data_IF_895612611877
#
_entry.id   IF_895612611877
#
_cell.length_a   1.000
_cell.length_b   1.000
_cell.length_c   1.000
_cell.angle_alpha   90.00
_cell.angle_beta   90.00
_cell.angle_gamma   90.00
#
_symmetry.space_group_name_H-M   'P 1'
#
loop_
_entity.id
_entity.type
_entity.pdbx_description
1 polymer ?
#
# COMPACT_ATOMS: atom_id res chain seq x y z
N UNK A 1 -0.32 13.60 17.59
CA UNK A 1 -0.99 15.09 16.44
C UNK A 1 0.94 15.36 16.99
N UNK A 2 1.69 15.96 18.22
CA UNK A 2 2.69 16.48 18.39
C UNK A 2 3.85 16.03 17.51
N UNK A 3 3.92 14.42 17.46
CA UNK A 3 4.87 13.35 17.10
C UNK A 3 4.77 14.03 15.42
N UNK A 4 3.77 13.97 14.69
CA UNK A 4 3.37 14.52 13.51
C UNK A 4 3.59 15.59 12.91
N UNK A 5 3.30 17.10 13.67
CA UNK A 5 4.17 18.20 13.32
C UNK A 5 5.38 18.53 13.61
N UNK A 6 5.97 17.19 14.66
CA UNK A 6 7.44 17.54 14.79
C UNK A 6 8.42 16.67 13.76
N UNK A 7 7.32 15.93 13.01
CA UNK A 7 8.30 15.10 11.44
C UNK A 7 8.02 16.09 10.25
N UNK A 8 6.56 16.34 10.53
CA UNK A 8 6.05 17.03 9.07
C UNK A 8 6.51 18.54 9.17
N UNK A 9 6.81 18.94 10.34
CA UNK A 9 7.01 20.29 10.29
C UNK A 9 5.86 21.16 10.38
N UNK A 10 5.02 20.87 10.41
CA UNK A 10 3.44 21.82 10.44
C UNK A 10 2.93 21.84 11.27
N UNK A 11 2.70 23.88 10.96
CA UNK A 11 2.61 24.49 12.07
C UNK A 11 1.37 25.50 11.75
N UNK A 12 0.86 26.27 12.57
CA UNK A 12 -0.78 26.77 12.26
C UNK A 12 -1.66 26.09 12.09
N UNK A 13 -1.86 26.46 10.55
CA UNK A 13 -3.43 26.04 9.49
C UNK A 13 -3.29 24.51 9.62
N UNK A 14 -1.77 24.08 8.84
CA UNK A 14 -1.40 23.10 8.62
C UNK A 14 -1.60 21.76 9.95
N UNK A 15 -1.51 22.19 10.75
CA UNK A 15 -0.90 21.43 12.27
C UNK A 15 -2.67 21.29 12.63
N UNK A 16 -3.79 22.41 12.48
CA UNK A 16 -5.09 22.20 12.59
C UNK A 16 -5.79 21.22 11.57
N UNK A 17 -5.67 21.45 10.40
CA UNK A 17 -6.08 20.75 8.94
C UNK A 17 -5.74 19.14 9.58
N UNK A 18 -4.48 18.93 9.68
CA UNK A 18 -4.09 17.04 10.34
C UNK A 18 -4.81 17.13 11.22
N UNK A 19 -4.98 17.90 12.51
CA UNK A 19 -5.83 17.75 13.45
C UNK A 19 -7.19 17.52 13.42
N UNK A 20 -7.49 17.93 12.48
CA UNK A 20 -9.39 17.84 12.10
C UNK A 20 -9.47 16.81 11.38
N UNK A 21 -8.63 15.88 10.17
CA UNK A 21 -8.93 15.22 9.12
C UNK A 21 -8.77 13.87 10.44
N UNK A 22 -7.78 13.95 11.22
CA UNK A 22 -7.69 12.75 12.32
C UNK A 22 -8.58 12.46 13.56
N UNK A 23 -9.23 13.36 14.06
CA UNK A 23 -11.02 13.64 14.36
C UNK A 23 -12.14 13.10 13.59
N UNK A 24 -12.32 13.66 12.85
CA UNK A 24 -12.47 12.90 11.54
C UNK A 24 -12.32 11.53 11.22
N UNK A 25 -11.72 10.96 10.43
CA UNK A 25 -11.86 9.77 10.76
C UNK A 25 -11.48 9.06 11.88
N UNK A 26 -11.23 9.26 13.71
CA UNK A 26 -11.44 8.88 14.26
C UNK A 26 -13.48 8.60 14.87
N UNK A 27 -14.09 9.97 14.01
CA UNK A 27 -15.85 9.47 13.84
C UNK A 27 -16.27 8.96 12.96
N UNK A 28 -15.85 8.74 12.12
CA UNK A 28 -16.08 8.42 10.76
C UNK A 28 -15.91 6.57 10.15
N UNK A 29 -14.79 6.31 11.05
CA UNK A 29 -14.43 4.71 10.26
C UNK A 29 -14.20 4.23 11.79
N UNK A 30 -13.49 2.68 11.56
CA UNK A 30 -13.02 2.24 12.65
C UNK A 30 -12.31 2.27 13.43
N UNK A 31 -11.34 3.30 12.56
CA UNK A 31 -10.27 3.84 13.63
C UNK A 31 -10.30 4.79 14.41
N UNK A 32 -9.55 5.35 15.83
CA UNK A 32 -9.84 6.01 16.24
C UNK A 32 -8.83 7.66 15.86
N UNK A 33 -9.41 8.13 16.69
CA UNK A 33 -8.65 9.86 15.66
C UNK A 33 -6.98 9.68 16.58
N UNK A 34 -6.70 8.52 17.03
CA UNK A 34 -5.43 8.46 18.05
C UNK A 34 -4.48 7.38 17.26
N UNK A 35 -5.01 6.63 16.37
CA UNK A 35 -4.40 5.58 15.50
C UNK A 35 -4.48 6.47 13.96
N UNK A 36 -5.25 6.70 13.61
CA UNK A 36 -5.42 8.09 12.65
C UNK A 36 -4.09 9.02 12.86
N UNK A 37 -3.79 9.55 13.61
CA UNK A 37 -2.55 10.52 13.94
C UNK A 37 -1.60 9.29 13.66
N UNK A 38 -1.52 8.60 14.02
CA UNK A 38 -0.01 7.55 14.15
C UNK A 38 0.04 6.94 12.65
N UNK A 39 -1.16 6.68 12.01
CA UNK A 39 -1.02 6.46 11.01
C UNK A 39 -0.74 7.74 9.72
N UNK A 40 -1.01 9.15 10.09
CA UNK A 40 -0.20 10.05 9.74
C UNK A 40 1.20 10.44 10.02
N UNK A 41 1.61 9.60 10.73
CA UNK A 41 2.70 9.66 11.55
C UNK A 41 4.09 9.03 10.53
N UNK A 42 3.80 7.92 10.18
CA UNK A 42 4.48 7.16 8.84
C UNK A 42 4.02 7.89 7.66
N UNK A 43 3.08 8.50 7.36
CA UNK A 43 2.88 9.54 6.27
C UNK A 43 4.05 10.60 6.03
N UNK A 44 4.16 11.15 7.57
CA UNK A 44 5.18 12.16 7.42
C UNK A 44 6.79 11.51 7.59
N UNK A 45 6.88 10.42 8.06
CA UNK A 45 8.11 9.98 8.16
C UNK A 45 8.38 9.70 6.93
N UNK A 46 7.81 9.01 5.53
CA UNK A 46 7.61 8.97 3.75
C UNK A 46 7.97 10.60 3.41
N UNK A 47 8.03 11.77 4.03
CA UNK A 47 7.56 12.98 3.36
C UNK A 47 7.09 13.43 3.08
N UNK A 48 5.49 12.93 3.27
CA UNK A 48 4.14 14.05 2.98
C UNK A 48 4.13 14.83 3.84
N UNK A 49 3.62 16.08 3.20
CA UNK A 49 3.08 16.93 3.41
C UNK A 49 1.35 16.98 4.10
N UNK A 50 1.28 17.96 4.54
CA UNK A 50 -0.21 18.29 5.20
C UNK A 50 -1.40 18.03 3.84
N UNK A 51 -0.72 18.46 2.98
CA UNK A 51 -2.10 18.10 1.88
C UNK A 51 -1.82 16.98 1.29
N UNK A 52 -0.83 15.95 0.98
CA UNK A 52 -0.32 14.71 1.11
C UNK A 52 -1.45 13.76 1.94
N UNK A 53 -0.94 13.87 3.40
CA UNK A 53 -1.28 13.75 4.28
C UNK A 53 -2.79 13.66 4.46
N UNK A 54 -3.79 14.67 4.36
CA UNK A 54 -5.29 14.22 3.99
C UNK A 54 -5.84 13.98 2.90
N UNK A 55 -5.02 13.87 1.81
CA UNK A 55 -5.88 13.77 0.62
C UNK A 55 -5.53 12.27 0.49
N UNK A 56 -4.08 11.32 1.15
CA UNK A 56 -4.18 9.99 1.12
C UNK A 56 -4.46 9.19 2.03
N UNK A 57 -4.88 9.82 3.23
CA UNK A 57 -5.29 9.28 5.02
C UNK A 57 -6.55 8.16 4.22
N UNK A 58 -7.56 8.52 3.47
CA UNK A 58 -9.44 7.81 3.69
C UNK A 58 -8.79 6.27 2.79
N UNK A 59 -7.28 6.38 1.93
CA UNK A 59 -6.94 5.24 0.88
C UNK A 59 -6.57 4.12 1.97
N UNK A 60 -5.88 4.67 2.69
CA UNK A 60 -4.86 3.93 3.78
C UNK A 60 -5.82 2.90 4.76
N UNK A 61 -6.79 4.01 5.06
CA UNK A 61 -7.69 3.34 6.38
C UNK A 61 -8.87 2.55 5.67
N UNK A 62 -9.09 2.64 4.36
CA UNK A 62 -10.07 1.95 3.74
C UNK A 62 -9.13 0.22 3.58
N UNK A 63 -7.91 0.47 3.09
CA UNK A 63 -6.77 -0.79 3.29
C UNK A 63 -7.05 -1.30 4.14
N UNK A 64 -6.75 -0.78 5.24
CA UNK A 64 -6.26 -1.60 6.76
C UNK A 64 -7.91 -1.95 7.43
N UNK A 65 -8.98 -1.08 7.40
CA UNK A 65 -10.54 -2.24 7.37
C UNK A 65 -10.68 -3.40 6.40
N UNK A 66 -10.34 -3.04 4.96
CA UNK A 66 -10.73 -4.31 4.51
C UNK A 66 -9.75 -5.24 4.98
N UNK A 67 -8.62 -4.92 4.77
CA UNK A 67 -7.26 -6.06 5.13
C UNK A 67 -7.27 -7.08 6.45
N UNK A 68 -7.74 -5.74 7.59
CA UNK A 68 -7.90 -5.98 9.03
C UNK A 68 -6.22 -6.22 9.37
N UNK A 69 -4.99 -5.24 8.86
CA UNK A 69 -3.95 -4.90 8.90
C UNK A 69 -3.71 -4.09 9.63
N UNK A 70 -2.55 -4.29 10.45
CA UNK A 70 -2.59 -2.99 11.69
C UNK A 70 -2.52 -1.80 10.22
N UNK A 71 -2.96 -0.63 11.26
CA UNK A 71 -2.79 0.57 10.44
C UNK A 71 -1.92 1.62 9.73
N UNK A 72 -0.69 1.48 11.15
CA UNK A 72 0.58 1.90 10.87
C UNK A 72 1.17 0.97 9.70
N UNK A 73 1.13 -0.29 9.76
CA UNK A 73 2.01 -0.91 8.88
C UNK A 73 1.34 -0.84 7.58
N UNK A 74 -0.14 -0.63 7.43
CA UNK A 74 -0.55 -0.08 6.05
C UNK A 74 -0.37 0.75 5.52
N UNK A 75 -0.25 2.30 6.20
CA UNK A 75 0.54 3.33 5.89
C UNK A 75 1.55 3.54 5.20
N UNK A 76 2.72 2.57 6.06
CA UNK A 76 3.94 2.02 5.36
C UNK A 76 3.76 1.28 3.93
N UNK A 77 3.55 0.50 4.09
CA UNK A 77 3.25 -0.26 2.79
C UNK A 77 2.50 0.50 1.63
N UNK A 78 1.49 1.83 2.39
CA UNK A 78 0.73 2.23 0.75
C UNK A 78 2.28 3.50 0.36
N UNK A 79 2.53 4.10 1.44
CA UNK A 79 3.81 5.25 1.10
C UNK A 79 4.58 4.92 0.68
N UNK A 80 5.47 3.51 0.89
CA UNK A 80 6.57 2.93 0.02
C UNK A 80 5.73 2.71 -1.14
N UNK A 81 4.68 2.06 -1.45
CA UNK A 81 4.72 1.50 -2.70
C UNK A 81 3.76 2.84 -3.81
N UNK A 82 3.66 3.74 -3.43
CA UNK A 82 3.09 5.11 -3.94
C UNK A 82 4.46 5.77 -4.14
N UNK A 83 5.47 5.43 -3.63
CA UNK A 83 6.34 6.64 -3.74
C UNK A 83 7.41 5.41 -4.59
N UNK A 84 7.36 4.14 -4.68
CA UNK A 84 8.16 3.71 -5.71
C UNK A 84 7.56 3.45 -7.17
N UNK A 85 5.93 3.39 -7.18
CA UNK A 85 5.67 3.41 -8.64
C UNK A 85 5.22 4.85 -8.86
N UNK A 86 5.86 5.93 -8.55
CA UNK A 86 5.93 6.81 -8.80
C UNK A 86 4.62 7.77 -8.90
N UNK A 87 3.56 7.51 -7.86
CA UNK A 87 2.21 7.59 -7.65
C UNK A 87 2.02 9.03 -6.91
N UNK A 88 0.87 9.59 -6.99
CA UNK A 88 1.21 10.83 -6.30
C UNK A 88 0.02 10.47 -4.80
N UNK A 89 0.06 11.05 -3.77
CA UNK A 89 -0.83 10.76 -2.52
C UNK A 89 -2.31 10.59 -2.58
N UNK A 90 -2.78 11.41 -3.40
CA UNK A 90 -3.82 11.52 -3.74
C UNK A 90 -4.91 10.11 -4.52
N UNK A 91 -3.43 9.02 -5.36
CA UNK A 91 -3.91 8.24 -5.98
C UNK A 91 -3.91 6.71 -4.65
N UNK A 92 -3.97 7.31 -3.11
CA UNK A 92 -4.01 6.16 -2.31
C UNK A 92 -5.00 5.47 -2.25
N UNK A 93 -6.17 5.93 -2.68
CA UNK A 93 -7.36 5.14 -2.88
C UNK A 93 -7.41 4.45 -4.04
N UNK A 94 -6.70 4.29 -5.30
CA UNK A 94 -6.62 3.51 -6.04
C UNK A 94 -5.72 2.15 -5.72
N UNK A 95 -4.43 2.47 -5.29
CA UNK A 95 -3.06 1.59 -4.80
C UNK A 95 -4.28 0.80 -4.13
N UNK A 96 -4.67 1.19 -2.81
CA UNK A 96 -5.80 0.61 -1.75
C UNK A 96 -7.39 -0.26 -2.14
N UNK A 97 -7.67 0.49 -3.43
CA UNK A 97 -8.78 -0.50 -4.05
C UNK A 97 -8.08 -1.49 -5.20
N UNK A 98 -7.09 -1.55 -5.81
CA UNK A 98 -5.90 -2.27 -6.42
C UNK A 98 -5.39 -3.47 -5.24
N UNK A 99 -5.04 -3.32 -4.40
CA UNK A 99 -4.42 -4.39 -3.40
C UNK A 99 -5.99 -5.08 -2.91
N UNK A 100 -7.01 -4.17 -2.44
CA UNK A 100 -8.04 -4.92 -2.27
C UNK A 100 -8.86 -5.87 -3.18
N UNK A 101 -8.56 -5.62 -3.90
CA UNK A 101 -9.03 -6.15 -5.51
C UNK A 101 -8.56 -7.86 -5.46
N UNK A 102 -7.15 -7.41 -5.14
CA UNK A 102 -6.38 -9.01 -5.45
C UNK A 102 -6.35 -9.87 -4.07
N UNK A 103 -6.55 -9.17 -2.87
CA UNK A 103 -6.43 -9.90 -1.66
C UNK A 103 -7.46 -10.44 -1.92
N UNK A 104 -8.86 -10.20 -1.99
CA UNK A 104 -9.81 -10.95 -2.24
C UNK A 104 -10.51 -12.19 -3.75
N UNK A 105 -9.24 -11.81 -4.42
CA UNK A 105 -9.20 -12.83 -5.72
C UNK A 105 -7.80 -13.45 -6.07
N UNK A 106 -7.22 -13.18 -4.95
CA UNK A 106 -6.03 -14.10 -5.22
C UNK A 106 -5.64 -15.14 -3.85
N UNK A 107 -4.64 -16.01 -3.79
CA UNK A 107 -3.99 -16.09 -2.39
C UNK A 107 -3.06 -15.46 -2.26
N UNK A 108 -3.37 -14.01 -1.51
CA UNK A 108 -2.56 -13.64 -1.05
C UNK A 108 -3.52 -12.57 -0.04
N UNK A 109 -2.50 -11.68 0.57
CA UNK A 109 -2.81 -10.11 1.43
C UNK A 109 -2.35 -9.06 1.44
N UNK A 110 -2.82 -7.99 2.25
CA UNK A 110 -1.87 -6.55 1.93
C UNK A 110 -0.12 -7.07 2.25
N UNK A 111 0.08 -7.20 3.15
CA UNK A 111 1.49 -7.41 4.31
C UNK A 111 2.17 -8.39 3.11
N UNK A 112 1.88 -9.80 2.64
CA UNK A 112 2.32 -9.91 1.68
C UNK A 112 2.65 -9.38 0.70
N UNK A 113 1.81 -8.70 -0.50
CA UNK A 113 2.06 -7.91 -1.06
C UNK A 113 3.01 -6.47 -0.82
N UNK A 114 2.90 -6.27 -0.41
CA UNK A 114 3.97 -5.03 0.10
C UNK A 114 4.98 -5.56 0.25
N UNK A 115 5.33 -6.93 1.30
CA UNK A 115 6.92 -7.34 1.25
C UNK A 115 7.43 -8.03 -0.49
N UNK A 116 6.40 -7.92 -1.07
CA UNK A 116 6.65 -8.34 -2.36
C UNK A 116 7.43 -7.16 -3.29
N UNK A 117 6.47 -5.62 -2.84
CA UNK A 117 6.61 -4.66 -3.54
C UNK A 117 8.19 -4.06 -2.93
N UNK A 118 8.25 -4.15 -1.37
CA UNK A 118 10.09 -3.88 -0.83
C UNK A 118 10.95 -4.37 -2.34
N UNK A 119 10.70 -5.58 -3.46
CA UNK A 119 11.71 -6.20 -3.80
C UNK A 119 11.27 -5.62 -5.21
N UNK A 120 10.12 -5.67 -5.37
CA UNK A 120 10.13 -5.23 -7.32
C UNK A 120 9.77 -3.74 -7.74
N UNK A 121 9.22 -3.12 -6.08
CA UNK A 121 8.65 -1.77 -6.88
C UNK A 121 9.10 -0.99 -7.37
N UNK A 122 10.56 -0.77 -6.42
CA UNK A 122 11.27 0.56 -7.67
C UNK A 122 12.00 -0.15 -8.80
N UNK A 123 12.00 -0.70 -9.50
CA UNK A 123 12.67 -1.81 -10.91
C UNK A 123 11.17 -1.30 -12.05
N UNK A 124 10.15 -1.94 -11.21
CA UNK A 124 8.93 -2.03 -12.03
C UNK A 124 8.55 -0.66 -11.89
N UNK A 125 8.47 0.52 -11.34
CA UNK A 125 8.37 2.05 -11.35
C UNK A 125 9.17 2.41 -12.30
N UNK A 126 11.26 1.92 -12.16
CA UNK A 126 11.56 2.88 -12.98
C UNK A 126 11.55 2.05 -14.61
N UNK A 127 10.19 1.43 -14.87
CA UNK A 127 10.12 0.95 -16.18
C UNK A 127 9.03 0.95 -16.46
N UNK A 128 7.85 2.20 -15.97
CA UNK A 128 7.09 2.34 -16.17
C UNK A 128 5.55 1.56 -15.73
N UNK A 129 5.95 0.40 -15.62
CA UNK A 129 4.86 -0.50 -15.10
C UNK A 129 3.89 -0.06 -13.78
N UNK A 130 2.64 -0.23 -14.20
CA UNK A 130 1.75 -0.14 -13.23
C UNK A 130 1.68 -0.78 -11.56
N UNK A 131 1.29 -0.56 -10.57
CA UNK A 131 0.50 -0.69 -9.72
C UNK A 131 -0.93 -2.64 -10.05
N UNK A 132 -1.03 -1.86 -11.06
CA UNK A 132 -2.23 -2.90 -11.55
C UNK A 132 -1.83 -4.35 -12.15
N UNK A 133 -0.27 -3.76 -13.04
CA UNK A 133 0.21 -4.81 -13.79
C UNK A 133 1.56 -5.88 -12.59
N UNK A 134 2.13 -5.12 -11.09
CA UNK A 134 2.73 -5.86 -10.41
C UNK A 134 1.42 -6.66 -9.39
N UNK A 135 0.45 -6.10 -9.52
CA UNK A 135 -0.67 -6.42 -8.78
C UNK A 135 -1.21 -8.04 -9.07
N UNK A 136 -1.52 -7.99 -10.31
CA UNK A 136 -2.04 -8.91 -11.47
C UNK A 136 -0.75 -10.20 -11.45
N UNK A 137 0.28 -10.00 -11.75
CA UNK A 137 1.76 -10.82 -11.91
C UNK A 137 1.46 -11.38 -10.09
N UNK A 138 1.61 -10.79 -9.42
CA UNK A 138 1.84 -10.94 -7.72
C UNK A 138 0.41 -11.90 -7.05
N UNK A 139 -0.62 -11.60 -7.73
CA UNK A 139 -1.50 -12.66 -7.92
C UNK A 139 -1.18 -13.91 -8.07
N UNK A 140 -0.79 -13.79 -9.14
CA UNK A 140 -1.08 -15.20 -10.12
C UNK A 140 0.10 -16.12 -9.65
N UNK A 141 1.23 -15.24 -9.13
CA UNK A 141 2.30 -16.46 -8.62
C UNK A 141 1.79 -16.69 -6.78
N UNK A 142 0.82 -15.82 -6.41
CA UNK A 142 0.38 -16.30 -4.95
C UNK A 142 -0.25 -17.52 -5.25
N UNK A 143 -1.46 -17.77 -6.13
CA UNK A 143 -2.60 -18.67 -6.56
C UNK A 143 -1.08 -20.31 -6.26
N UNK A 144 -0.09 -20.10 -7.01
CA UNK A 144 0.48 -21.36 -6.95
C UNK A 144 1.70 -20.79 -5.67
N UNK A 145 1.33 -20.24 -4.62
CA UNK A 145 2.05 -20.47 -3.51
C UNK A 145 3.43 -19.21 -3.61
N UNK A 146 3.61 -19.13 -4.76
CA UNK A 146 4.68 -17.97 -4.52
C UNK A 146 4.22 -16.02 -3.92
N UNK A 147 4.97 -16.02 -3.10
CA UNK A 147 4.73 -14.73 -2.51
C UNK A 147 5.25 -14.18 -1.13
N UNK A 148 5.64 -12.74 -1.15
CA UNK A 148 6.18 -12.01 -0.57
C UNK A 148 7.54 -11.74 -1.12
N UNK A 149 8.97 -12.17 -0.48
CA UNK A 149 10.01 -11.38 -0.87
C UNK A 149 10.47 -12.73 -2.58
N UNK A 150 10.00 -13.98 -2.33
CA UNK A 150 9.63 -14.96 -3.55
C UNK A 150 9.61 -14.26 -4.31
N UNK A 151 7.97 -13.91 -4.35
CA UNK A 151 7.25 -13.47 -5.67
C UNK A 151 8.16 -11.85 -5.79
N UNK A 152 8.50 -11.54 -5.30
CA UNK A 152 9.26 -9.89 -5.73
C UNK A 152 10.92 -10.24 -6.00
N UNK A 153 11.25 -10.68 -5.53
CA UNK A 153 12.52 -11.39 -6.27
C UNK A 153 12.57 -11.80 -7.56
N UNK A 154 11.85 -12.84 -8.02
CA UNK A 154 11.29 -13.10 -9.57
C UNK A 154 10.82 -12.54 -10.59
N UNK A 155 9.93 -11.39 -9.69
CA UNK A 155 9.73 -10.01 -10.81
C UNK A 155 10.36 -9.17 -11.05
N UNK A 156 11.30 -8.82 -10.48
CA UNK A 156 12.74 -8.19 -10.44
C UNK A 156 13.50 -8.72 -11.27
N UNK A 157 13.62 -9.70 -10.91
CA UNK A 157 15.09 -10.61 -11.98
C UNK A 157 14.11 -10.56 -13.14
N UNK A 158 13.27 -11.13 -13.40
CA UNK A 158 12.54 -11.12 -14.78
C UNK A 158 12.57 -9.33 -15.21
N UNK A 159 12.06 -8.27 -14.84
CA UNK A 159 11.78 -7.12 -15.40
C UNK A 159 13.03 -6.94 -15.54
N UNK A 160 14.66 -6.70 -14.39
CA UNK A 160 15.83 -6.52 -14.85
C UNK A 160 16.79 -6.97 -16.07
N UNK A 161 16.20 -8.37 -16.21
CA UNK A 161 16.82 -9.09 -17.66
C UNK A 161 15.86 -8.78 -18.70
N UNK A 162 14.97 -8.35 -18.46
CA UNK A 162 13.72 -7.81 -19.80
C UNK A 162 14.52 -6.45 -20.45
N UNK A 163 14.79 -5.84 -19.69
CA UNK A 163 15.16 -3.95 -19.68
C UNK A 163 16.66 -4.25 -20.66
N UNK A 164 17.69 -5.05 -19.81
CA UNK A 164 18.46 -5.20 -20.56
C UNK A 164 18.91 -6.86 -20.51
N UNK A 165 18.74 -7.11 -21.72
CA UNK A 165 18.68 -9.18 -22.00
C UNK A 165 20.29 -9.41 -21.60
N UNK A 166 19.98 -10.47 -21.15
CA UNK A 166 21.36 -11.61 -21.62
C UNK A 166 20.99 -12.10 -22.61
N UNK A 167 21.91 -12.80 -23.51
CA UNK A 167 22.09 -13.19 -24.51
C UNK A 167 20.87 -14.86 -24.51
N UNK A 168 20.56 -15.01 -23.19
CA UNK A 168 19.92 -16.63 -23.33
C UNK A 168 18.84 -15.64 -22.96
N UNK A 169 18.25 -14.84 -22.32
CA UNK A 169 17.44 -13.94 -22.27
C UNK A 169 16.57 -13.76 -23.48
N UNK A 170 17.29 -12.70 -24.68
CA UNK A 170 17.23 -12.55 -25.36
C UNK A 170 16.83 -13.64 -26.65
N UNK A 171 17.22 -14.74 -26.76
CA UNK A 171 17.23 -16.14 -26.87
C UNK A 171 15.62 -16.33 -26.71
N UNK A 172 15.69 -16.47 -25.63
CA UNK A 172 14.11 -16.75 -25.15
C UNK A 172 13.14 -15.83 -25.72
N UNK A 173 13.20 -14.64 -25.26
CA UNK A 173 12.33 -13.71 -26.04
C UNK A 173 11.95 -13.40 -27.59
N UNK A 174 12.84 -13.63 -28.30
CA UNK A 174 13.28 -13.85 -29.52
C UNK A 174 12.13 -15.11 -30.01
N UNK A 175 12.57 -16.40 -29.38
CA UNK A 175 11.47 -18.14 -29.79
C UNK A 175 10.05 -17.63 -29.14
N UNK A 176 9.91 -16.79 -28.26
CA UNK A 176 8.34 -16.64 -27.44
C UNK A 176 7.92 -15.67 -28.32
N UNK A 177 8.29 -15.16 -29.46
CA UNK A 177 7.73 -13.82 -29.94
C UNK A 177 7.27 -12.49 -29.09
N UNK A 178 8.17 -12.64 -28.45
CA UNK A 178 8.01 -11.44 -26.89
C UNK A 178 8.76 -10.36 -27.16
N UNK A 179 8.23 -8.89 -26.53
CA UNK A 179 9.01 -7.69 -26.69
C UNK A 179 8.60 -6.93 -25.68
N UNK A 180 9.59 -6.10 -24.99
CA UNK A 180 8.85 -5.17 -23.96
C UNK A 180 8.14 -3.77 -24.66
N UNK A 181 8.72 -3.60 -26.03
CA UNK A 181 7.97 -2.48 -26.48
C UNK A 181 7.07 -3.03 -27.87
N UNK A 182 6.38 -2.19 -28.19
CA UNK A 182 5.50 -2.22 -29.21
C UNK A 182 6.27 -1.79 -30.56
N UNK A 183 5.31 -1.63 -31.96
CA UNK A 183 6.05 -1.35 -32.90
C UNK A 183 6.45 0.05 -33.12
N UNK A 184 5.86 1.16 -32.19
CA UNK A 184 5.76 2.55 -32.04
C UNK A 184 6.89 2.75 -31.04
N UNK A 185 7.54 2.14 -30.66
CA UNK A 185 8.92 2.19 -29.88
C UNK A 185 7.85 2.85 -27.92
N UNK A 186 7.11 2.53 -27.74
CA UNK A 186 6.09 2.59 -26.56
C UNK A 186 6.37 1.27 -25.57
N UNK A 187 6.10 1.36 -24.49
CA UNK A 187 6.86 0.70 -23.72
C UNK A 187 5.24 -0.29 -23.60
N UNK A 188 5.43 -1.69 -23.38
CA UNK A 188 3.87 -2.68 -23.49
C UNK A 188 3.67 -2.64 -21.45
N UNK A 189 2.58 -2.80 -21.70
CA UNK A 189 2.35 -2.75 -19.93
C UNK A 189 2.89 -4.56 -19.56
N UNK A 190 3.19 -4.60 -18.15
CA UNK A 190 3.80 -6.06 -17.97
C UNK A 190 2.69 -6.80 -18.34
N UNK A 191 1.58 -6.78 -17.95
CA UNK A 191 0.31 -7.98 -18.51
C UNK A 191 0.19 -8.16 -19.87
N UNK A 192 0.60 -7.11 -20.59
CA UNK A 192 0.76 -7.88 -22.14
C UNK A 192 2.19 -8.66 -22.32
N UNK A 193 3.37 -8.02 -21.64
CA UNK A 193 4.07 -8.91 -21.67
C UNK A 193 4.17 -10.41 -21.35
N UNK A 194 3.36 -10.38 -20.11
CA UNK A 194 2.77 -12.10 -19.48
C UNK A 194 1.82 -12.82 -20.45
N UNK A 195 1.04 -11.74 -21.33
CA UNK A 195 0.14 -12.37 -22.38
C UNK A 195 0.80 -12.91 -23.21
N UNK A 196 1.98 -12.03 -24.27
CA UNK A 196 2.80 -12.63 -24.72
C UNK A 196 3.92 -14.03 -24.49
N UNK A 197 4.12 -13.87 -23.29
CA UNK A 197 5.26 -15.09 -23.02
C UNK A 197 4.01 -16.52 -22.79
N UNK A 198 2.89 -15.96 -22.23
CA UNK A 198 1.89 -16.87 -22.13
C UNK A 198 1.32 -17.73 -23.58
N UNK A 199 1.44 -17.01 -24.39
CA UNK A 199 0.86 -17.38 -26.02
C UNK A 199 2.02 -18.11 -26.28
N UNK A 200 3.20 -17.45 -26.36
CA UNK A 200 4.25 -18.04 -26.99
C UNK A 200 4.92 -19.47 -25.95
N UNK A 201 4.18 -19.93 -24.68
CA UNK A 201 4.68 -21.01 -24.13
C UNK A 201 3.34 -21.99 -24.25
N UNK A 202 2.19 -21.82 -25.23
CA UNK A 202 1.36 -22.69 -25.39
C UNK A 202 1.68 -23.95 -25.77
N UNK A 203 1.32 -24.72 -25.95
CA UNK A 203 1.35 -26.10 -26.45
C UNK A 203 2.76 -26.63 -26.18
N UNK A 204 3.89 -25.96 -25.23
CA UNK A 204 4.65 -26.77 -24.62
C UNK A 204 4.91 -27.77 -24.07
N UNK A 205 5.69 -28.40 -23.44
CA UNK A 205 5.81 -29.77 -22.45
C UNK A 205 6.76 -28.12 -20.95
N UNK A 206 6.35 -29.52 -20.27
CA UNK A 206 6.38 -28.07 -18.40
C UNK A 206 8.49 -28.17 -19.14
N UNK A 207 9.19 -29.15 -19.31
CA UNK A 207 10.81 -28.88 -19.64
C UNK A 207 10.87 -27.83 -20.15
N UNK A 208 10.13 -27.57 -21.51
CA UNK A 208 10.45 -26.58 -22.31
C UNK A 208 9.95 -25.20 -21.77
N UNK A 209 8.96 -25.40 -21.26
CA UNK A 209 8.34 -23.96 -20.39
C UNK A 209 9.35 -23.64 -19.17
N UNK A 210 10.17 -24.55 -18.37
CA UNK A 210 10.98 -24.00 -17.43
C UNK A 210 11.83 -23.76 -18.02
N UNK A 211 12.97 -24.10 -19.32
CA UNK A 211 14.31 -23.85 -19.35
C UNK A 211 13.64 -22.26 -20.07
N UNK A 212 12.69 -22.05 -20.96
CA UNK A 212 12.45 -20.22 -21.64
C UNK A 212 12.71 -19.41 -20.05
N UNK A 213 11.52 -20.15 -19.10
CA UNK A 213 10.97 -19.23 -18.01
C UNK A 213 12.53 -18.82 -17.33
N UNK A 214 13.50 -20.12 -16.86
CA UNK A 214 14.90 -19.73 -16.64
C UNK A 214 15.58 -19.17 -17.33
N UNK A 215 15.72 -19.06 -18.72
CA UNK A 215 16.30 -17.87 -19.38
C UNK A 215 16.04 -16.68 -19.47
N UNK A 216 14.51 -16.40 -19.10
CA UNK A 216 13.67 -15.23 -19.26
C UNK A 216 14.25 -14.80 -17.84
N UNK A 217 14.23 -15.26 -16.74
CA UNK A 217 14.10 -14.47 -15.21
C UNK A 217 15.21 -14.50 -14.79
N UNK A 218 16.33 -15.78 -14.64
CA UNK A 218 16.76 -16.93 -14.03
C UNK A 218 16.42 -18.20 -13.26
N UNK A 219 16.83 -18.51 -12.41
CA UNK A 219 16.91 -19.58 -12.18
C UNK A 219 15.79 -19.16 -10.42
N UNK A 220 16.43 -18.46 -10.05
CA UNK A 220 15.18 -17.66 -9.12
C UNK A 220 13.70 -17.47 -9.19
N UNK A 221 13.91 -16.65 -10.33
CA UNK A 221 12.51 -16.53 -11.26
C UNK A 221 11.33 -17.39 -11.86
N UNK A 222 12.34 -18.46 -12.13
CA UNK A 222 11.48 -19.96 -13.03
C UNK A 222 10.27 -20.29 -12.58
N UNK A 223 10.19 -20.78 -11.26
CA UNK A 223 8.97 -21.01 -10.43
C UNK A 223 7.92 -19.96 -10.56
N UNK A 224 8.30 -19.06 -10.40
CA UNK A 224 7.27 -17.56 -10.50
C UNK A 224 6.71 -17.23 -11.75
N UNK A 225 7.82 -17.56 -12.97
CA UNK A 225 7.04 -17.57 -14.45
C UNK A 225 6.57 -18.29 -15.02
N UNK A 226 6.54 -19.74 -14.37
CA UNK A 226 5.42 -20.47 -14.43
C UNK A 226 4.91 -20.42 -14.00
N UNK A 227 4.58 -20.34 -12.64
CA UNK A 227 3.30 -19.88 -11.83
C UNK A 227 2.04 -18.96 -12.92
N UNK A 228 2.99 -17.93 -13.49
CA UNK A 228 2.32 -17.10 -14.57
C UNK A 228 1.56 -17.49 -15.77
N UNK A 229 2.81 -18.55 -16.29
CA UNK A 229 2.59 -19.27 -17.98
C UNK A 229 1.19 -20.45 -17.49
N UNK A 230 1.44 -21.02 -16.29
CA UNK A 230 0.86 -22.06 -16.42
C UNK A 230 -0.57 -21.41 -15.70
N UNK A 231 -1.16 -20.65 -14.99
CA UNK A 231 -2.38 -19.89 -14.60
C UNK A 231 -3.18 -19.99 -15.44
N UNK A 232 -4.60 -20.67 -15.56
CA UNK A 232 -5.66 -21.24 -16.58
C UNK A 232 -6.40 -19.82 -17.12
N UNK A 233 -6.65 -19.49 -18.00
CA UNK A 233 -6.87 -18.09 -18.99
C UNK A 233 -8.39 -17.87 -18.00
N UNK A 234 -8.81 -18.49 -17.09
CA UNK A 234 -10.21 -18.04 -16.10
C UNK A 234 -9.73 -17.31 -14.83
N UNK A 235 -8.44 -17.53 -14.45
CA UNK A 235 -7.72 -17.03 -13.40
C UNK A 235 -7.09 -15.92 -13.80
N UNK A 236 -6.37 -15.73 -14.68
CA UNK A 236 -5.90 -14.50 -15.41
C UNK A 236 -7.13 -13.41 -15.88
N UNK A 237 -7.94 -14.08 -16.06
CA UNK A 237 -9.00 -12.66 -16.72
C UNK A 237 -9.64 -12.24 -15.54
N UNK A 238 -10.59 -12.99 -14.56
CA UNK A 238 -11.13 -13.10 -13.31
C UNK A 238 -10.16 -12.04 -12.57
N UNK A 239 -9.02 -12.06 -12.52
CA UNK A 239 -8.13 -11.59 -11.11
C UNK A 239 -8.13 -10.17 -12.42
N UNK A 240 -7.80 -10.01 -13.53
CA UNK A 240 -7.43 -8.52 -14.66
C UNK A 240 -8.39 -8.14 -14.24
N UNK A 241 -9.84 -9.02 -14.55
CA UNK A 241 -11.37 -7.68 -14.61
C UNK A 241 -11.62 -7.09 -13.09
N UNK A 242 -11.39 -7.61 -11.94
CA UNK A 242 -11.26 -7.85 -10.40
C UNK A 242 -10.31 -6.19 -10.20
N UNK A 243 -9.09 -6.30 -11.13
CA UNK A 243 -8.26 -5.34 -10.49
C UNK A 243 -8.71 -3.97 -11.57
N UNK A 244 -8.88 -4.30 -12.49
CA UNK A 244 -9.24 -2.93 -13.47
C UNK A 244 -10.74 -2.41 -12.97
N UNK A 245 -11.90 -3.44 -12.23
CA UNK A 245 -12.62 -2.32 -12.02
C UNK A 245 -12.55 -2.14 -10.27
N UNK A 246 -11.46 -1.96 -9.88
CA UNK A 246 -11.40 -1.94 -8.03
C UNK A 246 -11.67 -0.41 -7.72
N UNK A 247 -11.42 0.35 -8.54
CA UNK A 247 -11.84 1.57 -8.08
C UNK A 247 -12.84 2.23 -8.76
N UNK A 248 -13.71 1.43 -9.62
CA UNK A 248 -15.56 1.78 -10.26
C UNK A 248 -16.46 0.50 -9.56
N UNK A 249 -16.22 -0.49 -8.89
CA UNK A 249 -16.83 -1.29 -8.24
C UNK A 249 -17.65 -0.80 -7.26
N UNK A 250 -18.85 -1.34 -6.80
CA UNK A 250 -19.68 -1.16 -5.86
C UNK A 250 -20.37 0.31 -6.08
N UNK A 251 -20.68 0.66 -7.09
CA UNK A 251 -21.65 2.22 -7.30
C UNK A 251 -20.50 3.09 -6.94
N UNK A 252 -18.93 3.28 -7.58
CA UNK A 252 -17.73 3.77 -7.39
C UNK A 252 -17.20 3.99 -5.95
N UNK A 253 -17.57 3.25 -5.19
CA UNK A 253 -17.21 3.15 -3.77
C UNK A 253 -15.76 2.43 -3.82
N UNK A 254 -15.04 1.08 -4.55
CA UNK A 254 -14.60 0.88 -4.89
C UNK A 254 -14.24 0.01 -4.08
N UNK A 255 -12.92 -1.06 -4.52
CA UNK A 255 -12.82 -2.45 -3.53
C UNK A 255 -12.73 -2.47 -2.17
N UNK A 256 -11.54 -1.53 -1.31
CA UNK A 256 -10.99 -1.49 -0.26
C UNK A 256 -12.45 -0.65 0.42
N UNK A 257 -13.01 0.20 0.07
CA UNK A 257 -14.11 0.83 1.03
C UNK A 257 -15.07 -0.06 1.47
N UNK A 258 -15.54 -1.04 -0.06
CA UNK A 258 -16.53 -1.73 -0.06
C UNK A 258 -16.60 -2.93 0.77
N UNK A 259 -15.06 -3.53 0.77
CA UNK A 259 -14.77 -4.99 1.59
C UNK A 259 -14.61 -4.20 2.95
N UNK A 260 -14.02 -2.95 3.26
CA UNK A 260 -14.07 -2.36 4.80
C UNK A 260 -15.21 -2.10 5.24
N UNK A 261 -16.37 -1.74 4.49
CA UNK A 261 -17.52 -1.97 4.68
C UNK A 261 -18.60 -3.21 4.87
N UNK A 262 -18.47 -3.81 4.31
CA UNK A 262 -18.86 -5.17 4.71
C UNK A 262 -18.57 -6.16 6.01
N UNK A 263 -17.05 -5.76 6.12
CA UNK A 263 -16.02 -6.46 7.19
C UNK A 263 -16.54 -5.76 8.84
N UNK A 264 -17.33 -4.84 8.43
CA UNK A 264 -18.18 -4.14 9.49
C UNK A 264 -19.34 -3.96 9.75
N UNK A 265 -19.74 -4.67 9.22
CA UNK A 265 -21.45 -4.47 8.98
C UNK A 265 -21.65 -5.83 10.06
N UNK A 266 -21.07 -5.83 10.86
CA UNK A 266 -21.69 -7.04 12.48
C UNK A 266 -21.54 -6.52 13.50
N UNK A 267 -21.87 -6.65 14.56
CA UNK A 267 -22.05 -6.56 16.26
C UNK A 267 -20.53 -5.94 16.61
N UNK A 268 -19.51 -6.47 16.46
CA UNK A 268 -18.10 -6.45 16.65
C UNK A 268 -17.91 -4.79 16.16
N UNK A 269 -17.91 -4.79 14.54
CA UNK A 269 -17.82 -3.41 14.00
C UNK A 269 -18.21 -2.14 14.56
N UNK A 270 -19.86 -2.00 15.15
CA UNK A 270 -20.69 -1.52 15.74
C UNK A 270 -20.07 -1.24 16.91
N UNK A 271 -19.69 -2.24 17.82
CA UNK A 271 -18.85 -1.95 18.96
C UNK A 271 -17.16 -1.38 18.96
N UNK A 272 -16.79 -1.29 17.93
CA UNK A 272 -15.44 -0.68 17.50
C UNK A 272 -15.79 0.84 16.86
N UNK A 273 -16.71 1.01 15.79
CA UNK A 273 -16.97 2.33 15.81
C UNK A 273 -17.72 3.07 17.02
N UNK A 274 -18.48 2.75 18.14
CA UNK A 274 -19.14 3.27 19.17
C UNK A 274 -17.68 3.77 19.91
N UNK A 275 -16.52 2.55 19.48
CA UNK A 275 -15.40 2.87 20.99
C UNK A 275 -14.64 4.47 20.35
N UNK A 276 -14.52 3.96 19.04
CA UNK A 276 -13.83 5.20 18.49
C UNK A 276 -14.24 6.44 18.84
N UNK A 277 -15.63 6.57 18.11
CA UNK A 277 -16.78 7.68 18.62
C UNK A 277 -16.57 7.99 20.26
N UNK A 278 -16.59 7.27 21.35
CA UNK A 278 -16.44 7.76 22.94
C UNK A 278 -15.33 8.36 22.84
N UNK A 279 -13.80 7.75 22.37
CA UNK A 279 -12.58 8.23 22.51
C UNK A 279 -12.25 9.94 21.51
N UNK A 280 -13.34 9.79 20.43
CA UNK A 280 -13.52 11.16 19.83
C UNK A 280 -14.20 12.63 20.95
N UNK A 281 -15.46 11.42 21.39
CA UNK A 281 -15.85 12.43 22.74
C UNK A 281 -14.72 12.94 23.39
N UNK A 282 -14.23 11.88 24.30
CA UNK A 282 -13.40 12.28 24.99
C UNK A 282 -11.98 13.33 24.72
N UNK A 283 -11.55 13.27 23.97
CA UNK A 283 -11.19 14.25 22.89
C UNK A 283 -11.08 15.53 22.82
N UNK A 284 -12.72 15.83 22.41
CA UNK A 284 -13.63 17.12 22.47
C UNK A 284 -13.70 17.34 23.71
N UNK A 285 -13.92 16.76 24.88
CA UNK A 285 -14.00 17.20 26.45
C UNK A 285 -12.68 17.65 26.68
N UNK A 286 -11.60 16.71 26.42
CA UNK A 286 -10.43 17.55 26.64
C UNK A 286 -9.72 18.66 25.85
N UNK A 287 -10.23 19.24 24.92
CA UNK A 287 -9.77 20.28 24.15
C UNK A 287 -10.14 21.37 24.76
N UNK A 288 -11.52 21.25 25.38
CA UNK A 288 -12.28 22.14 26.30
C UNK A 288 -11.50 22.34 27.44
N UNK A 289 -11.03 21.68 27.59
CA UNK A 289 -10.47 21.71 29.51
C UNK A 289 -8.75 21.83 29.34
N UNK A 290 -8.31 21.69 28.15
CA UNK A 290 -6.67 21.31 27.94
C UNK A 290 -6.09 23.07 28.48
N UNK A 291 -7.17 24.16 28.01
CA UNK A 291 -5.95 25.60 28.26
C UNK A 291 -5.92 25.59 29.38
N UNK A 292 -7.30 25.91 30.32
CA UNK A 292 -7.10 26.32 32.01
C UNK A 292 -6.32 25.09 32.67
N UNK A 293 -6.21 24.04 32.08
CA UNK A 293 -5.28 23.00 33.02
C UNK A 293 -3.90 23.11 32.52
N UNK A 294 -3.56 23.76 31.07
CA UNK A 294 -1.92 24.04 30.95
C UNK A 294 -1.89 25.03 31.42
N UNK A 295 -2.32 26.06 32.00
CA UNK A 295 -2.14 27.55 32.22
C UNK A 295 -1.77 26.70 33.94
N UNK A 296 -2.94 26.24 34.62
CA UNK A 296 -2.36 25.54 36.23
C UNK A 296 -1.60 25.23 36.23
N UNK A 297 -1.29 23.99 35.16
CA UNK A 297 0.06 23.15 35.38
C UNK A 297 1.36 23.97 35.33
N UNK A 298 1.70 24.90 34.30
CA UNK A 298 2.36 25.52 34.26
C UNK A 298 2.41 26.94 35.40
N UNK A 299 1.64 27.67 36.16
CA UNK A 299 1.45 28.25 36.96
C UNK A 299 2.27 27.58 38.07
N UNK A 300 1.47 26.09 38.56
CA UNK A 300 2.10 25.12 39.66
C UNK A 300 3.85 25.40 39.48
N UNK A 301 4.23 24.55 37.87
CA UNK A 301 5.86 24.08 37.81
C UNK A 301 6.76 25.45 37.73
N UNK A 302 6.14 26.74 37.92
CA UNK A 302 6.61 28.45 37.97
C UNK A 302 6.85 28.28 39.26
N UNK A 303 6.05 28.00 40.10
CA UNK A 303 6.06 28.39 41.84
C UNK A 303 7.26 27.65 42.08
N UNK A 304 7.08 25.87 41.82
CA UNK A 304 8.08 24.63 42.10
C UNK A 304 9.25 25.42 41.88
N UNK A 305 9.17 25.67 40.55
CA UNK A 305 10.88 26.25 40.27
C UNK A 305 11.14 27.42 41.40
N UNK A 306 10.70 28.30 41.86
CA UNK A 306 10.62 29.52 42.52
C UNK A 306 11.22 29.33 43.53
N UNK A 307 10.25 28.59 44.19
CA UNK A 307 10.68 28.21 45.34
C UNK A 307 11.89 27.25 45.52
N UNK A 308 11.98 26.19 44.89
CA UNK A 308 13.47 25.24 44.33
C UNK A 308 14.72 26.28 44.63
N UNK A 309 14.17 27.28 44.12
CA UNK A 309 15.64 28.56 43.43
C UNK A 309 15.69 29.57 44.87
N UNK A 310 14.83 29.52 45.54
CA UNK A 310 14.47 30.49 47.35
C UNK A 310 15.30 29.18 47.96
N UNK A 311 15.28 28.36 47.74
CA UNK A 311 15.81 27.52 48.66
C UNK A 311 17.30 26.91 48.28
N UNK A 312 17.43 26.95 47.25
CA UNK A 312 19.00 26.55 47.16
C UNK A 312 20.02 27.79 47.14
N UNK A 313 19.44 29.14 46.59
CA UNK A 313 19.89 30.53 46.89
C UNK A 313 19.86 31.16 48.13
N UNK A 314 19.16 30.91 48.81
CA UNK A 314 18.75 32.00 49.98
C UNK A 314 19.31 31.44 51.14
N UNK A 315 20.27 30.43 51.03
CA UNK A 315 21.24 30.59 52.79
C UNK A 315 22.36 30.40 52.61
#
# INVERSE_FOLDING_TARGET
>A
MSSVASISGATGQDFTDLETKAKQMGATTAFSATEAANAMEYMAMAGWKTTDMVSGIDGIMNLAAASGADLAQTSDIVTDGLTAFGMSAGESSRFANVMAAASSNANTNVEMMGETFKYVGAAAGAMGYSIEDMVLATGLMANAGIKGSQAGTALRSTITRMAKPTKESQTAMDALGMSVTRSDGSMKSFAEVMTDMRTGMQGMTEDQKASYAAMLGGQEAMSGLLAIANASDKDFQDLTTAIAESSTCYNGLGAAAQMAAVKLDNLQGDVTILKSGLEGLGIAIYDNIKGPLRSVTQTATKMVGSLSDALTNGG
#
